data_IF_910919800873
#
_entry.id   IF_910919800873
#
_cell.length_a   1.000
_cell.length_b   1.000
_cell.length_c   1.000
_cell.angle_alpha   90.00
_cell.angle_beta   90.00
_cell.angle_gamma   90.00
#
_symmetry.space_group_name_H-M   'P 1'
#
loop_
_entity.id
_entity.type
_entity.pdbx_description
1 polymer ?
#
# COMPACT_ATOMS: atom_id res chain seq x y z
N UNK A 1 -13.49 -1.56 4.70
CA UNK A 1 -12.83 -0.52 5.10
C UNK A 1 -13.44 0.80 5.69
N UNK A 2 -12.82 2.12 6.11
CA UNK A 2 -13.51 3.39 6.32
C UNK A 2 -14.00 4.26 5.46
N UNK A 3 -12.82 4.22 4.15
CA UNK A 3 -12.77 4.71 3.22
C UNK A 3 -14.18 4.56 1.99
N UNK A 4 -14.16 3.12 2.01
CA UNK A 4 -15.69 2.50 1.49
C UNK A 4 -17.02 2.69 2.28
N UNK A 5 -16.88 2.68 3.35
CA UNK A 5 -17.84 3.53 4.27
C UNK A 5 -17.92 4.79 3.95
N UNK A 6 -17.47 5.66 3.86
CA UNK A 6 -17.49 7.27 3.64
C UNK A 6 -17.91 7.37 1.99
N UNK A 7 -17.25 6.53 0.96
CA UNK A 7 -17.72 6.34 -0.26
C UNK A 7 -19.55 6.22 -0.35
N UNK A 8 -19.41 4.93 0.24
CA UNK A 8 -21.09 4.34 0.32
C UNK A 8 -21.93 5.55 0.75
N UNK A 9 -21.08 6.17 1.98
CA UNK A 9 -22.86 6.74 2.89
C UNK A 9 -22.99 8.49 2.43
N UNK A 10 -21.78 8.74 2.27
CA UNK A 10 -21.16 10.28 1.73
C UNK A 10 -21.39 10.68 0.49
N UNK A 11 -20.56 10.01 -0.29
CA UNK A 11 -19.91 10.59 -1.91
C UNK A 11 -20.66 10.28 -3.12
N UNK A 12 -21.04 9.00 -2.89
CA UNK A 12 -21.75 8.73 -4.14
C UNK A 12 -23.21 9.07 -3.65
N UNK A 13 -24.02 9.50 -2.37
CA UNK A 13 -25.06 10.65 -2.56
C UNK A 13 -25.38 12.07 -3.11
N UNK A 14 -23.54 12.39 -3.18
CA UNK A 14 -23.80 13.65 -3.49
C UNK A 14 -23.00 13.73 -4.41
N UNK A 15 -22.78 12.89 -5.68
CA UNK A 15 -22.41 12.75 -7.13
C UNK A 15 -23.38 11.78 -7.88
N UNK A 16 -23.04 11.72 -9.54
CA UNK A 16 -23.81 10.90 -10.41
C UNK A 16 -23.54 9.76 -10.24
N UNK A 17 -23.93 8.69 -10.86
CA UNK A 17 -23.93 7.84 -11.06
C UNK A 17 -23.16 7.17 -12.42
N UNK A 18 -23.29 8.83 -13.28
CA UNK A 18 -22.20 8.63 -14.48
C UNK A 18 -20.79 8.79 -13.94
N UNK A 19 -20.72 8.81 -12.99
CA UNK A 19 -19.08 9.32 -12.54
C UNK A 19 -17.87 7.89 -12.77
N UNK A 20 -17.08 8.25 -13.68
CA UNK A 20 -15.86 7.31 -13.23
C UNK A 20 -14.59 7.14 -12.29
N UNK A 21 -15.22 6.23 -11.25
CA UNK A 21 -14.29 5.77 -10.01
C UNK A 21 -13.22 5.12 -10.74
N UNK A 22 -12.15 5.49 -10.02
CA UNK A 22 -10.27 4.88 -10.37
C UNK A 22 -9.90 4.57 -9.27
N UNK A 23 -9.01 3.55 -8.95
CA UNK A 23 -8.29 3.07 -8.03
C UNK A 23 -6.66 3.62 -8.30
N UNK A 24 -5.77 4.34 -7.53
CA UNK A 24 -4.93 4.84 -8.12
C UNK A 24 -3.84 3.83 -6.77
N UNK A 25 -2.69 3.64 -7.52
CA UNK A 25 -1.87 3.01 -7.15
C UNK A 25 -0.68 3.89 -6.93
N UNK A 26 -0.05 4.17 -6.17
CA UNK A 26 1.29 4.74 -6.54
C UNK A 26 2.64 4.04 -5.37
N UNK A 27 3.63 3.73 -5.99
CA UNK A 27 5.06 3.53 -4.83
C UNK A 27 5.77 4.69 -4.84
N UNK A 28 6.12 5.10 -3.72
CA UNK A 28 6.85 6.41 -3.25
C UNK A 28 8.33 5.58 -2.12
N UNK A 29 9.43 5.98 -2.42
CA UNK A 29 10.49 5.87 -1.35
C UNK A 29 10.79 6.33 -0.08
N UNK A 30 10.31 5.77 1.24
CA UNK A 30 10.30 6.46 2.29
C UNK A 30 11.61 6.18 2.84
N UNK A 31 12.31 7.19 2.95
CA UNK A 31 14.09 7.39 3.19
C UNK A 31 14.04 7.46 4.64
N UNK A 32 14.64 6.37 5.21
CA UNK A 32 15.16 6.39 6.68
C UNK A 32 16.70 5.96 6.68
N UNK A 33 17.49 7.14 5.97
CA UNK A 33 19.33 6.83 5.88
C UNK A 33 19.69 7.32 7.14
N UNK A 34 19.41 7.85 8.60
CA UNK A 34 19.90 7.92 9.41
C UNK A 34 19.42 7.05 10.63
N UNK A 35 18.68 5.88 9.89
CA UNK A 35 18.06 4.66 11.50
C UNK A 35 18.82 4.24 11.14
N UNK A 36 19.24 3.32 12.22
CA UNK A 36 20.23 2.10 12.16
C UNK A 36 19.21 0.81 12.37
N UNK A 37 18.21 0.78 13.77
CA UNK A 37 18.01 -0.07 14.22
C UNK A 37 16.24 -0.18 14.33
N UNK A 38 15.65 0.73 13.05
CA UNK A 38 13.84 0.56 12.68
C UNK A 38 14.22 -0.94 12.54
N UNK A 39 12.65 -1.43 12.77
CA UNK A 39 12.02 -3.33 12.48
C UNK A 39 12.15 -2.99 10.84
N UNK A 40 12.36 -3.73 10.50
CA UNK A 40 12.32 -4.12 8.78
C UNK A 40 12.98 -2.88 7.60
N UNK A 41 13.92 -2.44 8.53
CA UNK A 41 14.43 -1.45 7.80
C UNK A 41 15.46 -2.15 6.77
N UNK A 42 15.48 -1.50 5.78
CA UNK A 42 15.82 -2.25 4.53
C UNK A 42 17.16 -1.22 3.18
N UNK A 43 17.89 -1.77 2.52
CA UNK A 43 18.91 -1.16 1.42
C UNK A 43 17.73 -1.33 0.18
N UNK A 44 17.59 -0.23 -0.28
CA UNK A 44 17.05 -0.58 -1.45
C UNK A 44 17.67 0.56 -2.51
N UNK A 45 16.69 0.29 -4.22
CA UNK A 45 17.88 1.32 -4.82
C UNK A 45 16.90 1.96 -5.46
N UNK A 46 17.13 3.90 -5.29
CA UNK A 46 16.31 4.46 -5.96
C UNK A 46 16.93 4.41 -7.25
N UNK A 47 15.84 4.27 -8.16
CA UNK A 47 16.24 4.46 -9.70
C UNK A 47 15.77 5.65 -10.12
N UNK A 48 15.09 6.49 -9.25
CA UNK A 48 15.35 7.97 -9.97
C UNK A 48 16.74 8.70 -9.76
N UNK A 49 17.14 8.48 -8.54
CA UNK A 49 18.14 8.96 -7.95
C UNK A 49 19.65 8.46 -8.52
N UNK A 50 19.48 7.35 -9.14
CA UNK A 50 20.58 6.15 -9.38
C UNK A 50 21.45 5.77 -8.04
N UNK A 51 20.83 5.66 -6.81
CA UNK A 51 21.65 6.12 -5.14
C UNK A 51 21.28 4.59 -4.42
N UNK A 52 21.46 4.16 -3.76
CA UNK A 52 20.53 3.19 -2.60
C UNK A 52 20.86 3.76 -1.53
N UNK A 53 19.52 4.00 -0.88
CA UNK A 53 18.87 4.46 0.18
C UNK A 53 18.27 3.40 0.98
N UNK A 54 18.60 3.73 2.64
CA UNK A 54 18.20 2.98 3.81
C UNK A 54 16.32 3.12 3.77
N UNK A 55 15.61 2.24 4.19
CA UNK A 55 14.59 2.53 4.04
C UNK A 55 13.67 1.86 3.71
N UNK A 56 11.68 2.47 3.42
CA UNK A 56 10.62 1.24 2.92
C UNK A 56 10.46 1.82 1.37
N UNK A 57 9.90 0.51 0.59
CA UNK A 57 9.03 1.68 -0.22
C UNK A 57 7.33 1.53 -0.01
N UNK A 58 6.90 2.63 0.81
CA UNK A 58 5.51 2.94 0.50
C UNK A 58 4.55 2.64 -0.47
N UNK A 59 3.71 1.88 -0.47
CA UNK A 59 3.27 1.45 -1.48
C UNK A 59 1.60 1.59 -1.03
N UNK A 60 0.94 2.63 -1.90
CA UNK A 60 0.00 3.53 -1.30
C UNK A 60 -0.94 3.01 -2.82
N UNK A 61 -2.61 2.59 -1.81
CA UNK A 61 -3.66 2.50 -2.65
C UNK A 61 -5.06 3.77 -2.48
N UNK A 62 -5.14 4.77 -3.15
CA UNK A 62 -6.34 5.66 -3.19
C UNK A 62 -7.17 5.53 -4.24
N UNK A 63 -8.67 5.77 -4.22
CA UNK A 63 -9.91 6.08 -5.05
C UNK A 63 -10.05 7.72 -4.92
N UNK A 64 -10.04 7.54 -6.24
CA UNK A 64 -10.68 8.92 -6.56
C UNK A 64 -12.27 8.88 -7.93
N UNK A 65 -12.81 9.89 -7.48
CA UNK A 65 -14.20 10.03 -8.47
C UNK A 65 -13.94 11.32 -9.46
N UNK A 66 -12.73 11.61 -9.47
CA UNK A 66 -12.27 12.73 -10.28
C UNK A 66 -11.92 13.97 -9.92
N UNK A 67 -12.86 14.08 -8.67
CA UNK A 67 -13.02 15.20 -7.90
C UNK A 67 -12.58 15.81 -6.46
N UNK A 68 -12.64 13.82 -6.15
CA UNK A 68 -12.48 13.65 -3.99
C UNK A 68 -11.27 12.91 -4.35
N UNK A 69 -10.42 12.82 -3.66
CA UNK A 69 -9.13 11.39 -3.10
C UNK A 69 -9.40 11.32 -1.68
N UNK A 70 -9.44 9.81 -1.60
CA UNK A 70 -9.61 9.38 -0.82
C UNK A 70 -8.16 8.02 -0.28
N UNK A 71 -7.65 8.00 0.33
CA UNK A 71 -6.56 6.89 0.74
C UNK A 71 -7.13 6.19 1.10
N UNK A 72 -7.28 4.55 0.71
CA UNK A 72 -7.87 3.20 0.83
C UNK A 72 -7.06 2.83 1.76
N UNK A 73 -5.91 2.37 1.50
CA UNK A 73 -4.85 1.30 1.79
C UNK A 73 -3.58 1.56 1.69
N UNK A 74 -2.49 1.16 2.78
CA UNK A 74 -1.00 1.88 2.34
C UNK A 74 0.22 0.16 2.95
N UNK A 75 0.76 -0.23 2.11
CA UNK A 75 1.74 -0.99 2.60
C UNK A 75 3.42 -0.24 3.07
N UNK A 76 3.38 -0.42 3.73
CA UNK A 76 5.18 -0.13 3.83
C UNK A 76 6.22 -1.58 3.61
N UNK A 77 6.59 -1.46 2.51
CA UNK A 77 7.44 -2.50 1.89
C UNK A 77 9.21 -2.27 2.46
N UNK A 78 9.07 -3.67 3.50
CA UNK A 78 10.79 -4.14 2.84
C UNK A 78 11.24 -5.00 2.14
N UNK A 79 12.31 -5.10 2.07
CA UNK A 79 12.98 -6.25 0.89
C UNK A 79 12.11 -7.69 1.65
N UNK A 80 11.96 -8.08 0.24
CA UNK A 80 11.68 -9.65 0.40
C UNK A 80 12.78 -10.39 0.49
N UNK A 81 14.27 -9.97 0.16
CA UNK A 81 15.25 -10.57 -0.26
C UNK A 81 15.80 -10.30 1.75
N UNK A 82 16.31 -11.25 2.27
CA UNK A 82 16.74 -10.67 3.69
C UNK A 82 17.91 -10.38 3.82
N UNK A 83 18.68 -10.78 2.35
CA UNK A 83 20.00 -9.98 2.55
C UNK A 83 20.08 -8.67 2.08
N UNK A 84 19.28 -7.87 1.64
CA UNK A 84 19.20 -6.01 1.84
C UNK A 84 18.61 -5.60 2.84
N UNK A 85 17.36 -6.47 3.84
CA UNK A 85 17.29 -6.54 5.14
C UNK A 85 18.17 -6.03 6.07
N UNK A 86 18.82 -4.43 7.03
CA UNK A 86 19.75 -4.42 7.77
C UNK A 86 19.49 -4.29 9.59
N UNK A 87 17.74 -4.55 9.28
CA UNK A 87 16.81 -5.59 10.80
C UNK A 87 15.65 -6.25 10.50
N UNK A 88 15.92 -7.49 11.08
CA UNK A 88 14.83 -7.89 10.30
C UNK A 88 13.36 -7.73 11.46
N UNK A 89 11.99 -8.34 11.30
CA UNK A 89 11.02 -8.37 12.19
C UNK A 89 11.47 -9.19 13.24
N UNK A 90 10.89 -8.69 14.43
CA UNK A 90 10.55 -9.60 15.81
C UNK A 90 9.79 -10.39 15.38
N UNK A 91 10.27 -11.80 16.24
CA UNK A 91 9.34 -13.04 16.36
C UNK A 91 7.82 -12.76 17.28
N UNK A 92 6.45 -13.19 16.25
CA UNK A 92 5.28 -12.93 16.88
C UNK A 92 4.44 -13.64 16.63
N UNK A 93 3.64 -14.12 17.60
CA UNK A 93 2.27 -15.03 17.57
C UNK A 93 1.63 -14.81 16.03
N UNK A 94 1.66 -15.72 15.06
CA UNK A 94 1.44 -16.13 13.49
C UNK A 94 -0.36 -15.48 13.56
N UNK A 95 -1.33 -15.57 14.94
CA UNK A 95 -2.44 -15.63 14.95
C UNK A 95 -2.62 -14.03 14.65
N UNK A 96 -1.38 -12.80 15.16
CA UNK A 96 -2.33 -11.50 15.42
C UNK A 96 -1.94 -10.84 13.61
N UNK A 97 -2.48 -9.92 14.62
CA UNK A 97 -2.42 -8.79 12.99
C UNK A 97 -0.97 -7.99 12.60
N UNK A 98 -0.38 -7.95 13.81
CA UNK A 98 0.94 -8.09 13.95
C UNK A 98 1.88 -8.83 12.84
N UNK A 99 1.90 -9.86 13.00
CA UNK A 99 2.37 -10.63 12.08
C UNK A 99 2.00 -10.81 10.61
N UNK A 100 0.77 -10.46 10.66
CA UNK A 100 0.53 -10.48 9.10
C UNK A 100 0.94 -9.20 8.68
N UNK A 101 0.69 -8.46 9.18
CA UNK A 101 1.21 -6.75 8.66
C UNK A 101 2.65 -7.10 8.21
N UNK A 102 3.57 -7.88 8.85
CA UNK A 102 5.13 -8.18 8.77
C UNK A 102 5.05 -8.84 7.87
N UNK A 103 4.38 -9.75 7.49
CA UNK A 103 4.66 -10.97 6.31
C UNK A 103 4.50 -10.37 5.29
N UNK A 104 3.13 -9.52 5.06
CA UNK A 104 2.68 -8.41 3.88
C UNK A 104 3.92 -7.71 3.63
N UNK A 105 4.34 -6.87 4.76
CA UNK A 105 6.04 -6.09 3.99
C UNK A 105 7.29 -6.80 3.53
N UNK A 106 6.87 -8.12 4.06
CA UNK A 106 8.38 -8.50 3.51
C UNK A 106 7.91 -9.57 1.95
N UNK A 107 6.65 -9.52 1.41
CA UNK A 107 6.19 -10.04 0.05
C UNK A 107 6.76 -8.95 -1.25
N UNK A 108 6.71 -9.43 -2.26
CA UNK A 108 6.89 -9.13 -3.45
C UNK A 108 6.04 -7.82 -3.80
N UNK A 109 6.39 -6.39 -3.66
CA UNK A 109 5.76 -5.52 -4.23
C UNK A 109 4.60 -5.48 -4.75
N UNK A 110 4.62 -6.40 -6.21
CA UNK A 110 3.43 -6.99 -7.37
C UNK A 110 2.65 -7.66 -6.65
N UNK A 111 2.84 -8.56 -5.78
CA UNK A 111 1.66 -9.39 -5.10
C UNK A 111 0.93 -8.81 -4.12
N UNK A 112 1.45 -8.16 -3.55
CA UNK A 112 0.95 -6.70 -2.50
C UNK A 112 0.41 -6.10 -3.05
N UNK A 113 0.40 -4.98 -3.98
CA UNK A 113 -0.81 -4.47 -4.77
C UNK A 113 -1.65 -4.81 -5.02
N UNK A 114 -1.48 -6.46 -5.72
CA UNK A 114 -2.86 -7.18 -6.28
C UNK A 114 -3.95 -7.45 -4.86
N UNK A 115 -3.13 -8.14 -3.40
CA UNK A 115 -4.08 -8.14 -2.21
C UNK A 115 -4.56 -6.49 -2.09
N UNK A 116 -3.77 -5.54 -2.08
CA UNK A 116 -4.78 -4.55 -1.70
C UNK A 116 -5.73 -4.20 -2.75
N UNK A 117 -5.75 -4.46 -3.87
CA UNK A 117 -6.68 -4.06 -4.99
C UNK A 117 -7.42 -5.21 -4.59
N UNK A 118 -7.59 -6.54 -4.34
CA UNK A 118 -8.57 -7.52 -3.75
C UNK A 118 -9.25 -7.17 -2.85
N UNK A 119 -8.79 -6.45 -1.71
CA UNK A 119 -8.80 -6.01 -0.17
C UNK A 119 -10.29 -4.61 -0.69
N UNK A 120 -9.61 -3.97 -1.38
CA UNK A 120 -10.06 -2.57 -1.94
C UNK A 120 -12.01 -2.81 -2.28
N UNK A 121 -11.76 -3.68 -3.40
CA UNK A 121 -12.99 -4.50 -4.30
C UNK A 121 -13.67 -5.22 -3.36
N UNK A 122 -13.54 -6.08 -2.35
CA UNK A 122 -14.09 -7.06 -1.54
C UNK A 122 -14.60 -6.10 -0.30
N UNK A 123 -14.10 -4.82 -0.11
CA UNK A 123 -14.65 -3.31 1.12
C UNK A 123 -15.80 -2.98 0.07
N UNK A 124 -16.28 -3.25 -1.29
CA UNK A 124 -17.67 -2.51 -1.72
C UNK A 124 -16.85 -1.03 -2.50
N UNK A 125 -15.87 -1.20 -2.91
CA UNK A 125 -14.83 0.02 -3.78
C UNK A 125 -14.73 -0.23 -5.38
N UNK A 126 -15.99 -0.29 -5.82
CA UNK A 126 -16.24 -0.14 -7.26
C UNK A 126 -15.36 0.92 -7.99
N UNK A 127 -14.98 -0.20 -8.80
CA UNK A 127 -14.33 0.89 -10.18
C UNK A 127 -14.61 0.38 -11.26
N UNK A 128 -15.01 1.08 -12.46
CA UNK A 128 -15.51 0.37 -13.75
C UNK A 128 -14.35 -0.05 -14.71
N UNK A 129 -14.91 -1.29 -14.67
CA UNK A 129 -14.30 -2.43 -15.56
C UNK A 129 -13.78 -2.14 -16.94
N UNK A 130 -13.09 -1.23 -17.38
CA UNK A 130 -13.28 -1.54 -18.27
C UNK A 130 -12.10 -2.53 -18.89
N UNK A 131 -13.01 -3.46 -19.40
CA UNK A 131 -12.02 -4.12 -20.46
C UNK A 131 -11.37 -3.63 -21.45
N UNK A 132 -9.83 -3.58 -21.66
CA UNK A 132 -8.70 -3.35 -22.66
C UNK A 132 -9.54 -3.92 -23.57
#
# INVERSE_FOLDING_TARGET
>A
MLSARIVATTIEKLTNEDRVNVLILDDTIFERNSSKKVELLSKMYDHAKKSYKLGFRLLTLGWSDGNTFLPVNSCLLSSENRKNRIVDAKSLDKRTAGYCRRRLAQTKATSVMLELIDQAMSAGLQVISQAW
#
